data_IF_334211213973
#
_entry.id   IF_334211213973
#
_cell.length_a   1.000
_cell.length_b   1.000
_cell.length_c   1.000
_cell.angle_alpha   90.00
_cell.angle_beta   90.00
_cell.angle_gamma   90.00
#
_symmetry.space_group_name_H-M   'P 1'
#
loop_
_entity.id
_entity.type
_entity.pdbx_description
1 polymer ?
#
# COMPACT_ATOMS: atom_id res chain seq x y z
N UNK A 1 -53.90 24.50 -47.69
CA UNK A 1 -52.21 24.44 -47.54
C UNK A 1 -51.55 25.26 -46.91
N UNK A 2 -50.53 25.17 -46.58
CA UNK A 2 -49.62 26.18 -45.80
C UNK A 2 -48.89 25.69 -44.34
N UNK A 3 -47.84 25.87 -43.86
CA UNK A 3 -46.95 25.51 -43.11
C UNK A 3 -46.53 26.91 -42.21
N UNK A 4 -46.42 26.63 -40.89
CA UNK A 4 -45.57 27.35 -39.76
C UNK A 4 -45.91 29.05 -39.74
N UNK A 5 -45.44 29.72 -38.62
CA UNK A 5 -44.67 29.14 -37.45
C UNK A 5 -44.68 29.48 -36.12
N UNK A 6 -43.86 29.36 -35.01
CA UNK A 6 -44.24 29.04 -33.97
C UNK A 6 -43.76 30.32 -33.03
N UNK A 7 -44.55 30.42 -31.69
CA UNK A 7 -43.43 31.52 -30.66
C UNK A 7 -43.94 30.09 -29.12
N UNK A 8 -43.23 30.36 -28.43
CA UNK A 8 -42.54 30.97 -27.27
C UNK A 8 -43.02 31.09 -25.99
N UNK A 9 -42.57 30.63 -25.23
CA UNK A 9 -42.26 31.05 -23.51
C UNK A 9 -43.50 30.11 -22.45
N UNK A 10 -43.09 29.84 -21.34
CA UNK A 10 -44.00 29.40 -20.59
C UNK A 10 -43.53 28.94 -19.13
N UNK A 11 -42.66 29.21 -18.43
CA UNK A 11 -41.91 28.64 -17.27
C UNK A 11 -42.43 29.33 -16.30
N UNK A 12 -43.33 28.48 -15.10
CA UNK A 12 -43.48 28.67 -13.72
C UNK A 12 -44.06 27.71 -12.79
N UNK A 13 -43.35 27.48 -11.24
CA UNK A 13 -44.16 27.76 -10.08
C UNK A 13 -45.79 26.55 -10.51
N UNK A 14 -45.01 25.16 -9.64
CA UNK A 14 -46.56 24.45 -8.91
C UNK A 14 -46.17 23.84 -7.27
N UNK A 15 -45.79 24.39 -6.88
CA UNK A 15 -45.16 24.26 -5.11
C UNK A 15 -46.65 23.45 -4.36
N UNK A 16 -46.51 21.98 -4.63
CA UNK A 16 -47.50 21.39 -3.32
C UNK A 16 -47.53 21.26 -2.09
N UNK A 17 -48.11 21.15 -0.90
CA UNK A 17 -48.06 21.27 0.38
C UNK A 17 -47.57 20.04 1.09
N UNK A 18 -46.32 20.45 1.61
CA UNK A 18 -46.13 19.11 2.91
C UNK A 18 -47.06 19.33 4.05
N UNK A 19 -47.80 18.41 4.40
CA UNK A 19 -48.54 18.46 6.27
C UNK A 19 -47.40 18.51 7.44
N UNK A 20 -48.08 18.92 8.16
CA UNK A 20 -47.05 19.00 9.45
C UNK A 20 -47.86 18.24 10.62
N UNK A 21 -46.88 16.81 10.68
CA UNK A 21 -47.10 16.07 11.95
C UNK A 21 -46.01 15.62 12.48
N UNK A 22 -45.23 16.92 13.68
CA UNK A 22 -44.50 16.83 14.79
C UNK A 22 -44.50 16.04 15.80
N UNK A 23 -43.96 14.78 15.89
CA UNK A 23 -44.05 13.74 16.30
C UNK A 23 -42.74 13.24 17.23
N UNK A 24 -43.00 13.88 18.56
CA UNK A 24 -41.81 13.18 20.17
C UNK A 24 -41.06 12.62 19.69
N UNK A 25 -39.72 13.64 19.62
CA UNK A 25 -38.26 13.09 19.78
C UNK A 25 -38.40 12.93 21.55
N UNK A 26 -38.45 11.73 22.25
CA UNK A 26 -38.17 11.46 23.54
C UNK A 26 -37.22 10.18 23.94
N UNK A 27 -36.39 9.99 23.55
CA UNK A 27 -35.18 9.12 24.57
C UNK A 27 -36.17 7.79 25.32
N UNK A 28 -36.15 6.60 24.43
CA UNK A 28 -36.14 5.09 24.74
C UNK A 28 -35.46 4.41 23.92
N UNK A 29 -34.45 4.63 24.04
CA UNK A 29 -33.67 3.64 22.52
C UNK A 29 -32.10 3.23 22.73
N UNK A 30 -32.24 3.25 24.07
CA UNK A 30 -30.28 2.53 24.85
C UNK A 30 -31.04 0.83 24.36
N UNK A 31 -30.56 0.22 24.15
CA UNK A 31 -29.46 0.49 23.38
C UNK A 31 -28.40 -1.17 22.84
N UNK A 32 -29.16 -1.97 22.81
CA UNK A 32 -28.91 -3.40 21.85
C UNK A 32 -28.44 -2.66 20.90
N UNK A 33 -27.23 -2.54 19.73
CA UNK A 33 -27.03 -2.53 18.03
C UNK A 33 -27.30 -4.17 18.22
N UNK A 34 -27.67 -4.53 16.64
CA UNK A 34 -27.68 -6.03 16.76
C UNK A 34 -27.23 -7.16 16.94
N UNK A 35 -27.36 -7.87 17.92
CA UNK A 35 -26.37 -8.67 18.02
C UNK A 35 -25.49 -9.29 17.42
N UNK A 36 -24.28 -9.34 17.92
CA UNK A 36 -22.86 -10.01 16.68
C UNK A 36 -23.53 -11.30 16.72
N UNK A 37 -23.86 -11.43 15.87
CA UNK A 37 -24.11 -13.20 15.75
C UNK A 37 -22.37 -14.15 15.18
N UNK A 38 -21.65 -13.87 16.30
CA UNK A 38 -19.77 -14.11 16.21
C UNK A 38 -20.06 -15.62 16.25
N UNK A 39 -20.40 -16.37 15.06
CA UNK A 39 -19.89 -17.99 14.98
C UNK A 39 -18.55 -18.15 15.52
N UNK A 40 -18.62 -18.72 17.12
CA UNK A 40 -17.52 -19.08 17.68
C UNK A 40 -17.14 -20.42 17.27
N UNK A 41 -16.37 -21.17 17.29
CA UNK A 41 -15.19 -22.43 17.05
C UNK A 41 -13.95 -22.53 17.62
N UNK A 42 -14.16 -23.00 18.62
CA UNK A 42 -13.05 -23.43 18.98
C UNK A 42 -13.03 -25.10 19.89
N UNK A 43 -11.81 -25.41 19.31
CA UNK A 43 -11.38 -26.74 19.02
C UNK A 43 -10.74 -27.41 20.43
N UNK A 44 -10.43 -26.41 21.21
CA UNK A 44 -9.77 -26.59 22.56
C UNK A 44 -9.67 -25.47 23.70
N UNK A 45 -11.01 -24.99 23.72
CA UNK A 45 -11.06 -23.82 24.82
C UNK A 45 -13.39 -23.34 24.46
N UNK A 46 -13.59 -22.38 25.76
CA UNK A 46 -14.60 -21.86 25.81
C UNK A 46 -15.15 -20.77 25.61
N UNK A 47 -15.91 -20.72 24.47
CA UNK A 47 -16.70 -19.34 23.67
C UNK A 47 -17.76 -19.19 22.94
N UNK A 48 -18.76 -18.76 22.95
CA UNK A 48 -20.05 -18.92 21.94
C UNK A 48 -20.65 -16.84 22.18
N UNK A 49 -19.33 -16.35 22.21
CA UNK A 49 -19.76 -14.90 22.55
C UNK A 49 -18.79 -14.25 21.08
N UNK A 50 -18.89 -12.74 20.99
CA UNK A 50 -18.05 -11.58 20.19
C UNK A 50 -16.65 -12.25 20.54
N UNK A 51 -16.38 -12.53 21.34
CA UNK A 51 -14.90 -13.02 22.11
C UNK A 51 -14.75 -14.63 22.36
N UNK A 52 -14.21 -15.08 20.95
CA UNK A 52 -13.61 -16.78 21.16
C UNK A 52 -12.28 -16.71 21.33
N UNK A 53 -11.60 -17.39 22.82
CA UNK A 53 -10.47 -17.80 23.83
C UNK A 53 -10.20 -18.97 23.43
N UNK A 54 -9.04 -19.59 23.59
CA UNK A 54 -8.90 -21.22 23.20
C UNK A 54 -7.16 -21.06 24.41
N UNK A 55 -7.15 -22.53 24.21
CA UNK A 55 -6.33 -22.52 25.48
C UNK A 55 -4.64 -23.55 24.90
N UNK A 56 -3.86 -23.53 26.03
CA UNK A 56 -2.04 -23.47 25.07
C UNK A 56 -1.75 -24.45 23.90
N UNK A 57 -3.01 -25.14 23.10
CA UNK A 57 -2.33 -26.12 22.12
C UNK A 57 -3.47 -25.88 20.93
N UNK A 58 -3.83 -24.70 20.62
CA UNK A 58 -5.19 -24.41 19.86
C UNK A 58 -5.36 -23.68 19.06
N UNK A 59 -6.88 -23.75 18.46
CA UNK A 59 -7.46 -22.65 17.34
C UNK A 59 -8.61 -21.87 18.27
N UNK A 60 -8.91 -20.54 17.37
CA UNK A 60 -9.70 -19.51 18.03
C UNK A 60 -10.59 -19.07 16.57
N UNK A 61 -11.44 -19.14 16.21
CA UNK A 61 -12.41 -19.01 15.12
C UNK A 61 -12.98 -18.66 15.65
N UNK A 62 -13.90 -17.10 15.04
CA UNK A 62 -14.67 -15.73 15.62
C UNK A 62 -15.16 -15.05 13.50
N UNK A 63 -16.31 -15.13 13.57
CA UNK A 63 -16.98 -15.00 12.51
C UNK A 63 -18.25 -13.81 12.85
N UNK A 64 -17.96 -12.40 12.37
CA UNK A 64 -19.22 -11.68 12.71
C UNK A 64 -18.63 -10.12 12.66
N UNK A 65 -19.23 -8.85 12.30
CA UNK A 65 -18.86 -7.58 12.91
C UNK A 65 -18.41 -7.69 14.06
N UNK A 66 -17.03 -7.38 14.16
CA UNK A 66 -16.41 -6.96 14.95
C UNK A 66 -16.06 -8.27 16.28
N UNK A 67 -16.17 -9.41 15.53
CA UNK A 67 -15.13 -10.99 15.81
C UNK A 67 -14.33 -10.70 15.92
N UNK A 68 -14.15 -11.52 17.45
CA UNK A 68 -13.07 -11.78 18.19
C UNK A 68 -12.15 -12.94 18.27
N UNK A 69 -10.58 -13.34 17.65
CA UNK A 69 -10.16 -14.38 18.07
C UNK A 69 -8.68 -14.74 18.81
N UNK A 70 -8.32 -14.98 20.12
CA UNK A 70 -7.84 -15.11 20.79
C UNK A 70 -7.19 -16.99 21.03
N UNK A 71 -5.77 -16.88 20.52
CA UNK A 71 -5.57 -18.69 21.11
C UNK A 71 -3.58 -18.29 21.71
N UNK A 72 -3.69 -18.95 22.49
CA UNK A 72 -2.38 -19.02 23.75
C UNK A 72 -1.87 -20.13 23.44
N UNK A 73 -0.66 -20.61 23.91
CA UNK A 73 0.36 -22.16 24.30
C UNK A 73 1.42 -21.89 23.84
N UNK A 74 1.82 -23.15 23.76
CA UNK A 74 2.95 -23.82 22.51
C UNK A 74 2.57 -23.77 21.37
N UNK A 75 0.76 -23.65 20.86
CA UNK A 75 0.58 -23.37 19.26
C UNK A 75 -0.34 -22.65 19.59
N UNK A 76 -0.97 -21.68 18.72
CA UNK A 76 -1.99 -20.40 18.85
C UNK A 76 -2.32 -20.04 17.41
N UNK A 77 -3.51 -20.19 16.70
CA UNK A 77 -4.16 -19.68 15.40
C UNK A 77 -5.12 -19.02 15.92
N UNK A 78 -5.30 -18.12 15.73
CA UNK A 78 -6.84 -17.10 15.82
C UNK A 78 -6.84 -16.29 14.38
N UNK A 79 -8.22 -16.73 14.04
CA UNK A 79 -8.69 -15.93 13.12
C UNK A 79 -10.67 -15.27 13.03
N UNK A 80 -10.36 -14.12 12.61
CA UNK A 80 -11.44 -13.44 12.86
C UNK A 80 -12.25 -13.02 11.26
N UNK A 81 -12.90 -12.83 10.98
CA UNK A 81 -13.56 -12.52 9.99
C UNK A 81 -15.02 -11.30 9.93
N UNK A 82 -15.29 -9.82 9.74
CA UNK A 82 -16.36 -9.21 9.84
C UNK A 82 -15.69 -7.64 9.47
N UNK A 83 -16.31 -6.59 9.29
CA UNK A 83 -15.43 -5.57 9.26
C UNK A 83 -15.40 -5.03 11.01
N UNK A 84 -13.96 -4.90 10.84
CA UNK A 84 -13.18 -4.37 12.15
C UNK A 84 -13.35 -5.94 13.13
N UNK A 85 -13.18 -6.62 12.83
CA UNK A 85 -13.21 -8.25 12.93
C UNK A 85 -11.39 -8.24 13.61
N UNK A 86 -10.92 -9.21 14.69
CA UNK A 86 -9.67 -8.91 15.28
C UNK A 86 -9.29 -10.60 15.31
N UNK A 87 -7.92 -10.26 15.65
CA UNK A 87 -7.07 -11.95 16.09
C UNK A 87 -6.00 -11.48 16.47
N UNK A 88 -5.86 -12.47 17.12
CA UNK A 88 -4.61 -12.20 18.61
C UNK A 88 -3.87 -13.78 18.84
N UNK A 89 -2.59 -13.91 19.07
CA UNK A 89 -2.07 -15.19 19.12
C UNK A 89 -0.84 -15.00 19.67
N UNK A 90 -0.41 -15.77 21.11
CA UNK A 90 1.15 -15.64 22.14
C UNK A 90 1.80 -16.54 21.74
N UNK A 91 1.57 -17.73 21.34
CA UNK A 91 1.94 -19.09 21.61
C UNK A 91 3.48 -19.09 21.57
N UNK A 92 4.17 -19.80 21.25
CA UNK A 92 5.36 -20.30 20.97
C UNK A 92 5.59 -20.44 19.24
N UNK A 93 4.37 -20.56 18.68
CA UNK A 93 4.11 -21.01 17.37
C UNK A 93 3.18 -20.21 16.67
N UNK A 94 2.61 -19.00 16.00
CA UNK A 94 1.50 -18.32 15.94
C UNK A 94 1.19 -17.47 15.03
N UNK A 95 -0.19 -17.80 14.57
CA UNK A 95 -0.77 -17.36 13.39
C UNK A 95 -1.73 -17.05 13.70
N UNK A 96 -2.18 -15.18 13.26
CA UNK A 96 -3.12 -14.20 13.81
C UNK A 96 -3.80 -14.10 11.81
N UNK A 97 -4.72 -14.05 11.63
CA UNK A 97 -5.86 -13.74 10.52
C UNK A 97 -6.83 -12.86 10.62
N UNK A 98 -6.87 -11.66 10.49
CA UNK A 98 -8.54 -11.21 10.64
C UNK A 98 -8.76 -10.58 8.98
N UNK A 99 -9.99 -10.57 9.07
CA UNK A 99 -10.38 -10.13 7.30
C UNK A 99 -11.96 -9.05 7.51
N UNK A 100 -12.22 -8.14 6.96
CA UNK A 100 -13.14 -7.43 6.52
C UNK A 100 -12.18 -5.73 6.36
N UNK A 101 -13.42 -4.75 6.17
CA UNK A 101 -12.86 -3.35 6.28
C UNK A 101 -12.35 -3.06 7.71
N UNK A 102 -11.00 -2.04 8.30
CA UNK A 102 -10.58 -2.20 9.60
C UNK A 102 -10.31 -3.53 10.03
N UNK A 103 -10.39 -4.66 9.90
CA UNK A 103 -9.99 -5.99 10.65
C UNK A 103 -8.48 -5.98 10.93
N UNK A 104 -7.99 -6.41 12.01
CA UNK A 104 -6.66 -6.52 12.86
C UNK A 104 -6.36 -7.69 13.60
N UNK A 105 -5.28 -8.17 13.19
CA UNK A 105 -4.27 -9.41 13.52
C UNK A 105 -2.97 -9.93 13.44
N UNK A 106 -2.63 -10.09 15.15
CA UNK A 106 -1.17 -10.18 15.60
C UNK A 106 -1.02 -11.57 16.12
N UNK A 107 0.50 -11.79 15.69
CA UNK A 107 1.15 -13.29 16.38
C UNK A 107 2.47 -13.11 17.09
N UNK A 108 2.50 -12.54 18.05
CA UNK A 108 3.23 -12.84 19.18
C UNK A 108 4.24 -13.53 19.46
N UNK A 109 4.10 -14.94 18.55
CA UNK A 109 5.34 -15.67 19.21
C UNK A 109 6.87 -15.56 19.23
N UNK A 110 7.29 -16.66 19.31
CA UNK A 110 8.94 -16.78 19.18
C UNK A 110 8.89 -16.98 17.48
N UNK A 111 8.06 -17.64 17.11
CA UNK A 111 7.67 -17.55 15.28
C UNK A 111 6.52 -17.16 15.59
N UNK A 112 6.23 -15.93 14.35
CA UNK A 112 4.62 -15.64 14.28
C UNK A 112 4.59 -14.87 12.81
N UNK A 113 3.34 -15.12 12.37
CA UNK A 113 2.15 -14.51 11.04
C UNK A 113 1.49 -14.27 11.25
N UNK A 114 1.03 -12.82 11.02
CA UNK A 114 -0.49 -12.54 11.16
C UNK A 114 -0.32 -11.84 9.61
N UNK A 115 -1.61 -11.49 9.52
CA UNK A 115 -1.95 -11.10 8.31
C UNK A 115 -3.70 -10.65 8.97
N UNK A 116 -4.12 -9.25 8.54
CA UNK A 116 -5.57 -8.71 8.17
C UNK A 116 -5.81 -7.87 6.89
N UNK A 117 -6.96 -8.11 6.54
CA UNK A 117 -7.08 -8.04 5.02
C UNK A 117 -8.53 -6.96 5.00
N UNK A 118 -8.59 -6.22 4.03
CA UNK A 118 -9.40 -5.46 3.20
C UNK A 118 -9.25 -3.64 3.80
N UNK A 119 -10.65 -3.03 3.33
CA UNK A 119 -10.33 -1.34 3.51
C UNK A 119 -10.01 -0.89 4.79
N UNK A 120 -8.43 -0.57 5.02
CA UNK A 120 -8.63 -0.55 6.79
C UNK A 120 -7.36 -1.82 7.43
N UNK A 121 -7.89 -2.69 7.22
CA UNK A 121 -6.75 -3.73 8.25
C UNK A 121 -5.44 -3.81 8.39
N UNK A 122 -5.48 -4.79 9.54
CA UNK A 122 -3.44 -5.27 9.73
C UNK A 122 -3.51 -6.06 10.37
N UNK A 123 -2.45 -6.59 10.12
CA UNK A 123 -0.94 -7.55 10.17
C UNK A 123 -0.40 -7.63 11.37
N UNK A 124 0.41 -8.73 12.03
CA UNK A 124 1.93 -8.63 13.22
C UNK A 124 2.38 -9.75 13.72
N UNK A 125 3.51 -10.08 14.49
CA UNK A 125 4.56 -10.83 14.67
C UNK A 125 5.73 -10.81 16.36
N UNK A 126 6.31 -11.60 16.59
CA UNK A 126 7.61 -11.20 17.44
C UNK A 126 8.77 -12.38 17.44
N UNK A 127 9.72 -12.21 18.54
CA UNK A 127 10.82 -13.50 18.71
C UNK A 127 12.38 -13.41 17.79
N UNK A 128 13.80 -12.81 18.32
CA UNK A 128 14.96 -12.69 17.87
C UNK A 128 16.02 -13.87 17.84
N UNK A 129 16.72 -14.70 16.60
CA UNK A 129 17.65 -15.29 16.12
C UNK A 129 18.45 -16.38 17.34
N UNK A 130 18.50 -16.03 18.04
CA UNK A 130 18.83 -16.66 19.25
C UNK A 130 18.05 -18.40 19.28
N UNK A 131 18.96 -19.26 20.34
CA UNK A 131 18.10 -20.74 20.12
C UNK A 131 16.87 -20.33 20.91
N UNK A 132 15.99 -21.23 20.87
CA UNK A 132 14.31 -21.47 21.22
C UNK A 132 13.61 -20.66 19.60
N UNK A 133 13.43 -20.72 18.43
CA UNK A 133 12.63 -20.94 17.46
C UNK A 133 12.14 -19.19 17.22
N UNK A 134 13.04 -18.29 17.16
CA UNK A 134 13.38 -17.03 17.36
C UNK A 134 12.87 -16.22 15.96
N UNK A 135 12.01 -16.03 15.19
CA UNK A 135 12.11 -14.94 14.28
C UNK A 135 11.33 -14.22 14.07
N UNK A 136 11.57 -12.78 14.63
CA UNK A 136 11.21 -11.61 15.26
C UNK A 136 10.06 -11.30 14.24
N UNK A 137 9.22 -11.37 13.84
CA UNK A 137 8.47 -10.79 12.74
C UNK A 137 7.58 -9.52 13.29
N UNK A 138 7.42 -8.77 12.75
CA UNK A 138 6.27 -8.20 12.92
C UNK A 138 5.31 -7.86 11.20
N UNK A 139 4.37 -8.21 11.32
CA UNK A 139 3.20 -7.90 9.97
C UNK A 139 3.15 -6.83 10.48
N UNK A 140 2.65 -5.45 9.27
CA UNK A 140 1.19 -4.37 9.61
C UNK A 140 0.28 -4.81 8.33
N UNK A 141 -0.93 -4.40 8.45
CA UNK A 141 -1.42 -3.91 7.42
C UNK A 141 -2.25 -2.30 8.21
N UNK A 142 -2.74 -1.62 7.09
CA UNK A 142 -3.19 -0.12 7.34
C UNK A 142 -4.01 0.15 6.42
N UNK A 143 -5.41 -0.07 5.79
CA UNK A 143 -5.48 -0.20 4.44
C UNK A 143 -6.56 0.36 3.91
N UNK A 144 -7.10 2.01 4.45
CA UNK A 144 -8.56 2.74 4.11
C UNK A 144 -8.31 2.37 2.35
N UNK A 145 -9.56 1.97 2.14
CA UNK A 145 -10.35 1.40 0.39
C UNK A 145 -10.55 0.68 -0.47
N UNK A 146 -10.93 0.57 -1.38
CA UNK A 146 -12.52 1.19 -1.29
C UNK A 146 -13.55 0.08 -0.95
N UNK A 147 -14.09 -0.10 0.58
CA UNK A 147 -15.06 1.17 0.47
C UNK A 147 -14.09 2.95 0.78
N UNK A 148 -14.42 3.41 -0.20
CA UNK A 148 -13.00 5.04 -0.14
C UNK A 148 -11.84 4.59 0.12
N UNK A 149 -11.02 4.08 -1.14
CA UNK A 149 -9.49 4.47 -1.88
C UNK A 149 -8.38 3.49 -1.20
N UNK A 150 -7.73 2.11 -1.26
CA UNK A 150 -7.47 1.06 -0.46
C UNK A 150 -5.91 0.61 -0.03
N UNK A 151 -5.52 1.40 1.25
CA UNK A 151 -3.88 0.61 1.28
C UNK A 151 -3.83 -0.83 1.96
N UNK A 152 -3.28 -1.82 1.32
CA UNK A 152 -2.93 -3.54 1.77
C UNK A 152 -1.52 -2.65 2.21
N UNK A 153 -1.23 -3.11 3.76
CA UNK A 153 0.11 -3.11 4.72
C UNK A 153 0.67 -4.24 4.63
N UNK A 154 1.85 -4.24 4.51
CA UNK A 154 2.35 -5.68 5.40
C UNK A 154 3.96 -5.60 5.70
N UNK A 155 4.12 -6.12 6.57
CA UNK A 155 5.88 -5.89 7.43
C UNK A 155 6.39 -7.21 7.23
N UNK A 156 7.57 -7.75 7.48
CA UNK A 156 8.20 -9.06 8.11
C UNK A 156 9.28 -9.29 8.75
N UNK A 157 9.46 -8.94 9.96
CA UNK A 157 10.57 -8.52 10.99
C UNK A 157 11.31 -9.91 10.97
N UNK A 158 12.18 -10.74 9.74
CA UNK A 158 12.85 -11.56 9.82
C UNK A 158 13.36 -12.89 11.04
N UNK A 159 13.71 -12.91 12.38
CA UNK A 159 14.67 -12.60 12.67
C UNK A 159 15.10 -10.54 12.36
N UNK A 160 14.07 -9.94 13.39
CA UNK A 160 14.92 -8.69 14.23
C UNK A 160 15.53 -7.60 13.15
N UNK A 161 14.81 -6.65 12.77
CA UNK A 161 14.66 -5.20 12.19
C UNK A 161 14.00 -4.52 12.59
N UNK A 162 13.95 -2.97 11.69
CA UNK A 162 12.75 -2.41 11.68
C UNK A 162 11.67 -2.32 10.28
N UNK A 163 10.46 -2.13 10.34
CA UNK A 163 9.75 -2.15 9.55
C UNK A 163 8.38 -0.86 8.89
N UNK A 164 8.37 -0.61 7.98
CA UNK A 164 7.04 0.09 7.91
C UNK A 164 6.23 -0.33 6.20
N UNK A 165 4.68 0.49 6.25
CA UNK A 165 3.99 -0.48 5.41
C UNK A 165 2.50 0.89 5.68
N UNK A 166 2.13 1.97 4.79
CA UNK A 166 1.60 3.07 5.42
C UNK A 166 1.20 4.04 4.71
N UNK A 167 -0.30 4.05 4.25
CA UNK A 167 -1.39 4.93 3.70
C UNK A 167 -1.10 5.03 2.25
N UNK A 168 0.22 4.47 1.37
CA UNK A 168 -0.17 4.13 0.17
C UNK A 168 -1.09 2.81 -0.24
N UNK A 169 -2.05 4.00 -0.82
CA UNK A 169 -3.27 3.14 -1.14
C UNK A 169 -3.59 2.25 -2.79
N UNK A 170 -4.05 1.20 -2.05
CA UNK A 170 -5.04 0.84 -3.59
C UNK A 170 -6.34 2.04 -3.74
N UNK A 171 -5.76 2.89 -4.41
CA UNK A 171 -7.03 3.56 -5.51
C UNK A 171 -6.72 2.21 -6.60
N UNK A 172 -6.17 2.04 -6.92
CA UNK A 172 -5.86 0.58 -8.26
C UNK A 172 -5.17 -0.40 -7.19
N UNK A 173 -5.60 -1.87 -8.01
CA UNK A 173 -5.64 -3.42 -7.49
C UNK A 173 -3.90 -3.12 -6.74
N UNK A 174 -3.82 -3.59 -6.00
CA UNK A 174 -1.72 -3.61 -5.17
C UNK A 174 -1.59 -2.67 -5.18
N UNK A 175 -2.12 -1.67 -4.34
CA UNK A 175 -1.59 -0.44 -3.77
C UNK A 175 -1.29 -0.45 -2.34
N UNK A 176 -0.53 -0.20 -1.93
CA UNK A 176 0.54 -1.12 -1.40
C UNK A 176 1.96 -0.07 -0.77
N UNK A 177 2.27 -0.27 0.15
CA UNK A 177 4.16 -0.60 0.48
C UNK A 177 4.12 -1.92 0.07
N UNK A 178 5.79 -2.37 0.53
CA UNK A 178 5.70 -4.20 0.91
C UNK A 178 6.83 -3.71 1.84
N UNK A 179 7.23 -4.56 2.68
CA UNK A 179 8.43 -4.78 3.14
C UNK A 179 9.03 -6.41 3.29
N UNK A 180 10.39 -7.15 3.77
CA UNK A 180 10.65 -8.42 3.85
C UNK A 180 11.92 -8.20 4.48
N UNK A 181 12.15 -9.19 5.65
CA UNK A 181 12.95 -8.75 6.81
C UNK A 181 14.15 -10.25 7.28
N UNK A 182 14.98 -9.87 7.44
CA UNK A 182 16.01 -11.38 7.38
C UNK A 182 16.56 -11.36 8.67
N UNK A 183 18.00 -10.88 8.53
CA UNK A 183 18.32 -10.24 9.89
C UNK A 183 19.09 -8.59 9.88
N UNK A 184 18.25 -7.68 10.25
CA UNK A 184 18.71 -6.03 10.65
C UNK A 184 17.85 -5.87 9.62
N UNK A 185 17.52 -5.97 8.24
CA UNK A 185 17.05 -5.40 7.32
C UNK A 185 15.99 -4.05 7.39
N UNK A 186 14.82 -3.72 6.62
CA UNK A 186 13.39 -2.65 6.41
C UNK A 186 13.24 -1.96 5.76
N UNK A 187 11.99 -2.02 5.40
CA UNK A 187 11.41 -1.51 3.88
C UNK A 187 10.52 -0.19 4.34
N UNK A 188 9.66 0.29 3.31
CA UNK A 188 9.08 1.63 3.55
C UNK A 188 8.10 2.26 2.15
N UNK A 189 6.87 2.73 2.03
CA UNK A 189 6.45 3.89 1.79
C UNK A 189 6.46 4.48 2.52
N UNK A 190 5.66 5.59 1.99
CA UNK A 190 4.91 6.67 2.71
C UNK A 190 4.10 6.85 1.94
N UNK A 191 2.94 7.23 1.78
CA UNK A 191 1.66 7.36 0.77
C UNK A 191 1.68 6.90 -0.81
N UNK A 192 1.20 8.02 -1.65
CA UNK A 192 0.63 7.63 -2.73
C UNK A 192 -0.05 6.25 -2.61
N UNK A 193 0.09 6.07 -4.11
CA UNK A 193 -0.66 4.58 -4.60
C UNK A 193 0.04 3.23 -4.95
N UNK A 194 -0.16 2.18 -4.96
CA UNK A 194 0.08 1.12 -6.03
C UNK A 194 1.74 1.39 -6.07
N UNK A 195 2.61 1.33 -4.83
CA UNK A 195 4.09 1.49 -4.72
C UNK A 195 4.29 0.12 -3.89
N UNK A 196 5.36 -0.88 -4.19
CA UNK A 196 6.11 -1.79 -3.46
C UNK A 196 7.83 -1.23 -3.39
N UNK A 197 7.92 -1.96 -2.26
CA UNK A 197 9.83 -2.16 -1.78
C UNK A 197 9.76 -3.68 -1.35
N UNK A 198 11.04 -3.75 -1.90
CA UNK A 198 11.29 -5.41 -1.36
C UNK A 198 12.57 -4.54 -0.51
N UNK A 199 12.93 -4.62 1.17
CA UNK A 199 14.07 -5.03 1.77
C UNK A 199 14.37 -6.34 1.57
N UNK A 200 15.67 -6.59 1.95
CA UNK A 200 15.52 -8.37 2.22
C UNK A 200 15.36 -9.17 1.27
N UNK A 201 16.72 -9.59 0.66
CA UNK A 201 16.33 -10.95 -0.13
C UNK A 201 16.22 -12.17 0.29
N UNK A 202 16.47 -11.87 1.52
CA UNK A 202 16.32 -13.59 2.08
C UNK A 202 16.75 -13.68 3.93
N UNK A 203 16.94 -14.70 4.81
CA UNK A 203 16.78 -14.09 6.09
C UNK A 203 18.99 -13.98 6.22
N UNK A 204 19.50 -14.90 5.11
CA UNK A 204 20.80 -14.37 5.39
C UNK A 204 21.23 -13.27 4.86
N UNK A 205 20.65 -12.49 4.35
CA UNK A 205 20.63 -10.90 3.68
C UNK A 205 20.43 -9.89 4.70
N UNK A 206 21.27 -9.21 5.19
CA UNK A 206 21.56 -8.79 6.62
C UNK A 206 21.81 -7.57 6.74
N UNK A 207 20.72 -6.05 7.37
CA UNK A 207 20.71 -5.10 7.06
C UNK A 207 20.25 -4.46 6.00
N UNK A 208 19.47 -4.88 5.42
CA UNK A 208 18.80 -4.01 3.95
C UNK A 208 18.02 -3.20 3.66
N UNK A 209 17.86 -2.03 3.17
CA UNK A 209 17.07 -0.95 3.48
C UNK A 209 16.86 0.24 1.94
N UNK A 210 15.72 -0.82 1.71
CA UNK A 210 14.96 -0.20 0.54
C UNK A 210 13.51 1.12 0.95
N UNK A 211 13.42 2.14 0.69
CA UNK A 211 11.88 3.55 1.10
C UNK A 211 11.37 3.71 -1.22
N UNK A 212 9.97 3.59 -0.74
CA UNK A 212 9.43 4.69 -1.15
C UNK A 212 8.12 5.62 -1.24
N UNK A 213 7.78 6.55 -1.97
CA UNK A 213 6.42 7.76 -1.26
C UNK A 213 6.32 8.59 -1.90
N UNK A 214 5.50 9.29 -1.94
CA UNK A 214 4.44 10.25 -2.18
C UNK A 214 4.41 10.18 -3.69
N UNK A 215 5.66 10.00 -4.63
CA UNK A 215 4.70 9.02 -5.51
C UNK A 215 3.88 7.79 -5.63
N UNK A 216 3.62 7.63 -7.08
CA UNK A 216 2.69 6.02 -6.88
C UNK A 216 3.81 5.57 -8.42
N UNK A 217 2.83 3.88 -7.81
CA UNK A 217 3.45 3.19 -8.93
C UNK A 217 4.71 2.31 -8.62
N UNK A 218 5.13 3.29 -7.99
CA UNK A 218 6.73 2.90 -7.76
C UNK A 218 7.06 1.45 -7.59
N UNK A 219 8.20 1.15 -8.12
CA UNK A 219 9.26 -0.50 -7.36
C UNK A 219 10.16 0.06 -6.93
N UNK A 220 10.54 -0.67 -5.61
CA UNK A 220 11.83 -0.46 -5.41
C UNK A 220 12.50 -1.60 -4.75
N UNK A 221 13.81 -1.91 -5.12
CA UNK A 221 14.42 -3.42 -4.54
C UNK A 221 15.85 -3.12 -3.90
N UNK A 222 15.46 -3.28 -2.62
CA UNK A 222 16.75 -3.27 -1.40
C UNK A 222 18.04 -3.72 -0.62
N UNK A 223 18.67 -3.29 0.06
CA UNK A 223 20.29 -3.41 0.60
C UNK A 223 20.60 -2.67 1.43
N UNK A 224 21.39 -2.90 2.72
CA UNK A 224 22.81 -3.95 2.48
C UNK A 224 22.39 -5.53 3.11
N UNK A 225 22.59 -6.26 2.32
CA UNK A 225 23.67 -7.46 2.99
C UNK A 225 24.98 -7.47 2.84
N UNK A 226 25.84 -6.45 3.47
CA UNK A 226 26.66 -5.31 3.33
C UNK A 226 26.84 -5.11 1.31
N UNK A 227 25.30 -5.52 1.13
CA UNK A 227 25.02 -4.58 -0.04
C UNK A 227 23.98 -4.12 -0.29
N UNK A 228 24.66 -2.49 0.18
CA UNK A 228 23.49 -1.41 0.11
C UNK A 228 23.00 -0.96 -1.03
N UNK A 229 21.27 -0.29 -0.59
CA UNK A 229 20.59 0.04 -1.92
C UNK A 229 19.48 0.29 -1.22
N UNK A 230 18.57 1.50 -1.88
CA UNK A 230 17.20 2.33 -1.74
C UNK A 230 16.61 2.71 -3.12
N UNK A 231 15.84 3.85 -2.63
CA UNK A 231 15.48 4.57 -3.56
C UNK A 231 14.32 5.08 -3.71
N UNK A 232 13.92 6.27 -3.09
CA UNK A 232 12.35 7.06 -3.29
C UNK A 232 12.43 8.76 -3.94
N UNK A 233 11.24 9.05 -4.32
CA UNK A 233 10.69 9.26 -5.43
C UNK A 233 9.36 10.28 -5.32
N UNK A 234 9.63 11.31 -5.76
CA UNK A 234 8.52 12.30 -6.29
C UNK A 234 7.97 12.04 -7.28
N UNK A 235 8.01 10.80 -8.00
CA UNK A 235 7.50 9.97 -9.95
C UNK A 235 6.82 9.22 -9.52
N UNK A 236 6.27 8.85 -10.71
CA UNK A 236 5.29 8.03 -10.94
C UNK A 236 5.76 6.44 -11.41
N UNK A 237 5.28 5.70 -11.29
CA UNK A 237 6.01 4.51 -12.11
C UNK A 237 7.48 4.15 -12.26
N UNK A 238 8.22 4.80 -11.14
CA UNK A 238 9.78 4.83 -11.24
C UNK A 238 10.13 3.00 -10.81
N UNK A 239 11.30 2.34 -10.90
CA UNK A 239 11.50 1.59 -10.71
C UNK A 239 13.38 2.11 -10.38
N UNK A 240 13.53 1.67 -9.29
CA UNK A 240 14.99 1.51 -8.25
C UNK A 240 15.53 0.10 -7.99
N UNK A 241 16.74 0.15 -8.10
CA UNK A 241 17.32 -0.95 -7.82
C UNK A 241 18.85 -0.70 -7.73
N UNK A 242 19.51 -1.28 -6.68
CA UNK A 242 21.53 -1.54 -6.84
C UNK A 242 21.75 -2.78 -6.43
N UNK A 243 23.26 -3.30 -6.64
CA UNK A 243 23.25 -4.25 -5.94
C UNK A 243 24.79 -3.83 -5.44
N UNK A 244 25.36 -4.39 -4.42
CA UNK A 244 26.56 -4.58 -3.19
C UNK A 244 26.67 -3.06 -2.85
N UNK A 245 28.05 -2.91 -2.42
CA UNK A 245 27.54 -1.84 -0.80
C UNK A 245 27.70 -0.27 -1.63
N UNK A 246 26.47 0.68 -0.75
CA UNK A 246 26.44 1.89 -1.25
C UNK A 246 25.15 2.34 -1.59
N UNK A 247 24.61 3.17 -2.79
CA UNK A 247 23.21 3.80 -2.53
C UNK A 247 22.74 4.24 -4.12
N UNK A 248 21.45 3.84 -4.43
CA UNK A 248 20.70 4.69 -5.60
C UNK A 248 19.60 5.38 -5.31
N UNK A 249 19.74 6.79 -5.34
CA UNK A 249 17.88 7.62 -5.59
C UNK A 249 18.15 8.29 -6.64
N UNK A 250 16.84 7.64 -7.03
CA UNK A 250 16.93 8.24 -8.52
C UNK A 250 17.84 8.33 -9.55
N UNK A 251 18.26 7.39 -9.83
CA UNK A 251 19.79 7.58 -10.41
C UNK A 251 20.75 8.30 -9.93
N UNK A 252 20.42 8.85 -9.03
CA UNK A 252 22.35 9.10 -8.30
C UNK A 252 22.72 7.88 -7.52
N UNK A 253 23.85 7.64 -7.74
CA UNK A 253 23.97 6.18 -6.84
C UNK A 253 25.98 6.15 -7.36
N UNK A 254 26.32 5.73 -6.15
CA UNK A 254 27.54 5.70 -5.45
C UNK A 254 28.10 4.13 -4.84
N UNK A 255 29.01 4.20 -4.59
CA UNK A 255 29.64 2.45 -4.39
C UNK A 255 28.84 1.81 -5.36
N UNK A 256 30.13 1.45 -6.41
CA UNK A 256 29.77 0.33 -7.74
C UNK A 256 28.48 0.35 -8.23
N UNK A 257 27.63 1.02 -8.23
CA UNK A 257 26.11 1.71 -8.16
C UNK A 257 25.57 1.71 -9.80
N UNK A 258 25.29 0.77 -10.61
CA UNK A 258 24.22 1.03 -11.52
C UNK A 258 23.07 1.40 -11.70
N UNK A 259 22.87 2.89 -12.00
CA UNK A 259 21.58 3.24 -12.11
C UNK A 259 21.09 3.19 -13.09
N UNK A 260 20.14 2.88 -13.67
CA UNK A 260 19.46 2.37 -15.11
C UNK A 260 18.70 3.40 -15.06
N UNK A 261 18.75 4.90 -15.75
CA UNK A 261 18.02 5.49 -15.98
C UNK A 261 17.25 5.03 -16.89
N UNK A 262 15.77 6.40 -17.50
CA UNK A 262 14.79 5.94 -17.90
C UNK A 262 15.46 6.44 -19.36
N UNK A 263 14.51 5.86 -20.53
CA UNK A 263 14.73 6.07 -21.98
C UNK A 263 13.73 7.15 -22.24
N UNK A 264 14.42 8.62 -22.61
CA UNK A 264 13.41 9.20 -23.30
C UNK A 264 13.02 8.83 -24.70
N UNK A 265 11.85 9.19 -24.81
CA UNK A 265 11.07 9.87 -25.56
C UNK A 265 10.34 10.99 -25.66
N UNK A 266 11.31 12.41 -26.04
CA UNK A 266 10.84 13.51 -25.50
C UNK A 266 10.31 13.80 -27.04
N UNK A 267 8.83 14.03 -26.96
CA UNK A 267 8.22 13.74 -28.33
C UNK A 267 8.03 15.85 -28.80
N UNK A 268 8.54 15.71 -30.07
CA UNK A 268 8.44 17.54 -30.37
C UNK A 268 7.78 17.72 -30.95
N UNK A 269 6.69 19.05 -30.32
CA UNK A 269 5.84 19.57 -31.08
C UNK A 269 6.14 21.38 -31.28
N UNK A 270 6.71 21.55 -31.92
CA UNK A 270 6.79 23.31 -32.23
C UNK A 270 5.71 23.75 -33.04
N UNK A 271 5.12 24.61 -32.78
CA UNK A 271 3.82 25.28 -33.20
C UNK A 271 4.27 27.14 -32.94
N UNK A 272 5.40 27.94 -33.16
CA UNK A 272 5.27 28.89 -33.14
C UNK A 272 4.79 29.85 -34.20
N UNK A 273 3.83 31.20 -33.96
CA UNK A 273 3.13 32.10 -35.02
C UNK A 273 3.80 32.19 -36.25
N UNK A 274 3.41 32.47 -37.14
CA UNK A 274 3.86 33.04 -38.73
C UNK A 274 3.60 34.42 -38.44
N UNK A 275 4.60 35.07 -39.14
CA UNK A 275 4.66 36.21 -39.76
C UNK A 275 4.04 36.58 -41.88
N UNK A 276 4.00 37.38 -42.04
CA UNK A 276 3.81 37.77 -43.03
C UNK A 276 4.96 38.08 -44.18
N UNK A 277 4.82 37.52 -45.68
CA UNK A 277 6.32 37.41 -46.12
C UNK A 277 6.39 38.51 -47.23
N UNK A 278 7.51 39.09 -47.25
CA UNK A 278 8.14 40.15 -48.17
C UNK A 278 9.13 39.59 -48.85
N UNK A 279 8.92 40.11 -50.33
CA UNK A 279 9.96 39.75 -51.47
C UNK A 279 11.12 39.82 -51.71
N UNK A 280 11.73 39.61 -52.76
CA UNK A 280 13.03 40.44 -53.44
C UNK A 280 14.35 39.82 -52.60
N UNK A 281 15.57 39.63 -53.61
CA UNK A 281 15.24 39.30 -55.00
C UNK A 281 16.85 38.51 -55.31
N UNK A 282 17.09 37.54 -56.13
CA UNK A 282 17.93 37.48 -57.45
C UNK A 282 19.77 37.18 -56.88
N UNK A 283 19.88 35.82 -57.65
CA UNK A 283 20.57 34.87 -58.57
C UNK A 283 22.07 34.29 -57.49
N UNK A 284 22.37 32.89 -57.56
CA UNK A 284 23.12 32.04 -57.56
C UNK A 284 24.29 32.54 -58.63
N UNK A 285 25.27 31.54 -58.71
CA UNK A 285 26.38 31.47 -58.00
C UNK A 285 27.90 31.33 -58.39
N UNK A 286 28.85 31.59 -57.67
CA UNK A 286 30.47 31.42 -58.60
C UNK A 286 31.28 30.52 -57.39
N UNK A 287 31.91 29.61 -57.84
CA UNK A 287 33.24 28.72 -57.09
C UNK A 287 34.31 29.56 -57.99
N UNK A 288 35.42 29.62 -57.20
CA UNK A 288 36.69 29.07 -57.76
C UNK A 288 37.87 28.96 -56.65
N UNK A 289 38.22 28.61 -56.46
CA UNK A 289 39.96 28.11 -55.52
C UNK A 289 41.26 28.52 -57.03
N UNK A 290 42.16 29.65 -56.08
CA UNK A 290 43.13 29.76 -56.83
C UNK A 290 44.10 30.84 -55.95
N UNK A 291 45.40 30.86 -55.46
CA UNK A 291 46.37 29.81 -55.51
C UNK A 291 47.57 30.58 -54.90
N UNK A 292 48.50 29.21 -54.43
CA UNK A 292 50.11 30.00 -53.68
C UNK A 292 50.85 30.54 -54.66
N UNK A 293 51.43 31.76 -53.79
CA UNK A 293 52.86 31.86 -53.71
C UNK A 293 53.49 32.96 -53.21
N UNK A 294 54.30 32.87 -52.17
CA UNK A 294 55.60 33.59 -52.37
C UNK A 294 56.42 33.50 -50.72
N UNK A 295 57.21 32.24 -50.83
CA UNK A 295 58.61 31.47 -49.81
C UNK A 295 58.71 30.38 -50.22
#
# INVERSE_FOLDING_TARGET
>A
MGRQIASISGLRSGIAAATLTAGALASAGLGSAPAANATCASFFGVGNTAQCTSNPTSIAIAIGTNAEAHAEGFFGTAFAAGNAAFASTTAALTFATAMGDQAGAFAYGLFGIATALGPNASAETSGSASANDLGFNIAINLSPGTAPVGTSTAFAIGVGNVAINLFGSATAPSGHQVNAVGILNGAVTIGGTNNRIYSGTGPGSALNYGFSGFGSGNAVHAGPGPAAIAGSILQTGAVITKVGPGVNINGVSVGGAAATGQSETAESTGAARSPRPTATGHRKPHTATQRRANH
#
